data_IF_605414155192
#
_entry.id   IF_605414155192
#
_cell.length_a   1.000
_cell.length_b   1.000
_cell.length_c   1.000
_cell.angle_alpha   90.00
_cell.angle_beta   90.00
_cell.angle_gamma   90.00
#
_symmetry.space_group_name_H-M   'P 1'
#
loop_
_entity.id
_entity.type
_entity.pdbx_description
1 polymer ?
#
# COMPACT_ATOMS: atom_id res chain seq x y z
N UNK A 1 -24.60 21.75 12.85
CA UNK A 1 -23.06 21.41 12.22
C UNK A 1 -22.57 22.06 11.21
N UNK A 2 -21.59 22.70 11.16
CA UNK A 2 -20.71 23.01 9.90
C UNK A 2 -20.02 22.09 9.52
N UNK A 3 -19.74 21.27 8.52
CA UNK A 3 -18.66 20.48 8.10
C UNK A 3 -17.75 21.13 6.71
N UNK A 4 -16.23 20.78 7.00
CA UNK A 4 -15.61 21.05 5.95
C UNK A 4 -14.23 19.85 5.86
N UNK A 5 -14.31 19.42 4.22
CA UNK A 5 -13.51 18.49 3.77
C UNK A 5 -12.52 19.29 2.72
N UNK A 6 -10.96 19.36 2.97
CA UNK A 6 -10.35 19.33 1.90
C UNK A 6 -9.24 17.81 1.64
N UNK A 7 -8.93 17.90 0.77
CA UNK A 7 -7.72 16.96 0.21
C UNK A 7 -6.87 17.16 -0.29
N UNK A 8 -5.45 16.76 0.06
CA UNK A 8 -4.26 17.19 -0.32
C UNK A 8 -3.65 15.78 -1.17
N UNK A 9 -3.65 15.35 -2.13
CA UNK A 9 -3.17 14.36 -2.81
C UNK A 9 -1.86 14.33 -3.34
N UNK A 10 -1.39 13.11 -3.07
CA UNK A 10 -0.16 12.64 -3.78
C UNK A 10 0.13 12.95 -5.31
N UNK A 11 0.95 13.36 -5.99
CA UNK A 11 1.30 13.25 -7.51
C UNK A 11 0.79 11.57 -8.03
N UNK A 12 1.04 10.53 -7.39
CA UNK A 12 0.99 9.61 -8.04
C UNK A 12 -0.62 8.62 -7.92
N UNK A 13 -0.71 8.31 -8.88
CA UNK A 13 -2.10 8.09 -9.44
C UNK A 13 -2.73 6.62 -8.64
N UNK A 14 -1.84 5.83 -7.96
CA UNK A 14 -2.29 4.98 -7.60
C UNK A 14 -1.48 4.39 -6.26
N UNK A 15 -1.54 3.99 -5.58
CA UNK A 15 -0.78 4.07 -4.06
C UNK A 15 -0.17 5.31 -3.09
N UNK A 16 -0.42 6.32 -3.87
CA UNK A 16 0.11 7.52 -3.53
C UNK A 16 -0.55 8.05 -1.87
N UNK A 17 -0.18 8.63 -0.67
CA UNK A 17 -0.46 9.14 0.14
C UNK A 17 -1.63 10.17 0.15
N UNK A 18 -2.99 10.67 0.57
CA UNK A 18 -3.99 11.19 0.88
C UNK A 18 -4.35 11.77 2.44
N UNK A 19 -4.10 13.18 2.49
CA UNK A 19 -4.18 13.47 3.61
C UNK A 19 -5.87 14.04 3.42
N UNK A 20 -6.72 13.93 4.19
CA UNK A 20 -7.69 14.27 4.32
C UNK A 20 -7.97 15.04 5.77
N UNK A 21 -8.54 16.46 5.32
CA UNK A 21 -8.16 17.34 6.52
C UNK A 21 -9.79 17.85 6.81
N UNK A 22 -10.38 17.37 7.47
CA UNK A 22 -11.63 17.64 8.03
C UNK A 22 -12.07 18.82 9.47
N UNK A 23 -12.38 19.34 9.49
CA UNK A 23 -13.26 20.19 10.33
C UNK A 23 -14.88 19.89 10.36
N UNK A 24 -15.20 20.35 12.02
CA UNK A 24 -16.40 20.65 12.35
C UNK A 24 -16.82 21.43 13.23
N UNK A 25 -17.77 22.32 13.41
CA UNK A 25 -17.91 23.48 13.67
C UNK A 25 -19.41 23.77 14.06
N UNK A 26 -19.78 24.47 15.32
CA UNK A 26 -21.17 25.17 15.71
C UNK A 26 -21.38 26.32 14.50
N UNK A 27 -20.28 27.08 14.12
CA UNK A 27 -20.44 28.08 13.01
C UNK A 27 -19.84 28.04 11.67
N UNK A 28 -20.38 28.61 10.56
CA UNK A 28 -19.88 28.57 9.20
C UNK A 28 -18.41 28.54 9.53
N UNK A 29 -17.67 27.48 8.65
CA UNK A 29 -16.55 27.20 8.31
C UNK A 29 -16.20 27.67 7.06
N UNK A 30 -15.33 29.18 6.87
CA UNK A 30 -15.48 30.11 5.37
C UNK A 30 -13.82 30.13 4.87
N UNK A 31 -13.04 29.20 5.65
CA UNK A 31 -11.57 29.60 5.08
C UNK A 31 -10.80 27.99 4.72
N UNK A 32 -10.40 27.94 3.85
CA UNK A 32 -10.00 26.46 3.62
C UNK A 32 -8.33 26.50 3.52
N UNK A 33 -7.94 25.99 4.64
CA UNK A 33 -6.55 25.66 4.71
C UNK A 33 -6.19 24.16 5.25
N UNK A 34 -4.40 23.60 5.24
CA UNK A 34 -4.39 22.43 6.04
C UNK A 34 -4.55 22.70 7.75
N UNK A 35 -4.74 21.48 8.17
CA UNK A 35 -4.78 21.10 9.72
C UNK A 35 -3.74 20.97 10.30
N UNK A 36 -2.75 21.92 10.92
CA UNK A 36 -1.51 21.84 11.83
C UNK A 36 -1.58 21.41 13.35
N UNK A 37 -2.78 21.25 13.76
CA UNK A 37 -3.50 20.98 15.52
C UNK A 37 -4.26 20.14 14.62
N UNK A 38 -4.58 18.81 15.17
CA UNK A 38 -5.55 17.83 14.77
C UNK A 38 -5.78 17.09 16.33
N UNK A 39 -7.26 17.14 16.28
CA UNK A 39 -7.54 16.68 17.99
C UNK A 39 -7.56 15.01 17.65
N UNK A 40 -7.74 14.65 16.24
CA UNK A 40 -8.39 13.13 15.70
C UNK A 40 -7.15 13.33 14.31
N UNK A 41 -6.34 11.76 14.44
CA UNK A 41 -5.64 11.46 13.15
C UNK A 41 -5.93 9.92 13.21
N UNK A 42 -6.27 9.24 12.18
CA UNK A 42 -6.47 8.21 11.35
C UNK A 42 -5.54 7.95 10.26
N UNK A 43 -4.73 6.64 10.49
CA UNK A 43 -3.54 5.88 9.87
C UNK A 43 -4.39 4.65 8.97
N UNK A 44 -4.60 4.96 8.01
CA UNK A 44 -5.79 3.71 7.58
C UNK A 44 -4.72 2.66 6.73
N UNK A 45 -3.69 3.37 6.73
CA UNK A 45 -2.58 1.86 6.44
C UNK A 45 -1.65 2.00 7.13
N UNK A 46 -0.93 0.59 7.61
CA UNK A 46 -0.42 0.54 8.73
C UNK A 46 1.40 1.05 8.38
N UNK A 47 1.73 0.35 7.15
CA UNK A 47 2.93 0.78 6.20
C UNK A 47 2.92 2.54 6.73
N UNK A 48 2.23 3.30 6.87
CA UNK A 48 2.40 4.45 6.47
C UNK A 48 3.15 5.41 7.83
N UNK A 49 3.07 4.32 8.67
CA UNK A 49 3.51 4.84 10.54
C UNK A 49 5.24 5.03 10.58
N UNK A 50 5.74 4.54 9.63
CA UNK A 50 7.41 3.76 8.85
C UNK A 50 8.03 5.21 8.36
N UNK A 51 6.83 5.41 7.21
CA UNK A 51 7.18 6.24 6.07
C UNK A 51 6.74 7.75 6.19
N UNK A 52 5.64 7.79 7.09
CA UNK A 52 5.32 9.65 7.17
C UNK A 52 5.23 9.81 8.64
N UNK A 53 5.56 10.73 8.80
CA UNK A 53 4.87 11.54 10.26
C UNK A 53 3.87 11.80 10.49
N UNK A 54 3.15 10.48 11.16
CA UNK A 54 1.79 10.89 11.66
C UNK A 54 1.20 10.91 12.17
N UNK A 55 1.68 11.77 13.91
CA UNK A 55 1.50 11.79 14.68
C UNK A 55 1.82 13.49 15.09
N UNK A 56 2.59 13.87 14.36
CA UNK A 56 3.32 15.45 14.50
C UNK A 56 2.46 16.45 14.84
N UNK A 57 1.10 16.08 13.81
CA UNK A 57 -0.15 17.09 14.12
C UNK A 57 -1.08 17.08 15.10
N UNK A 58 -0.80 16.01 16.06
CA UNK A 58 -1.87 15.98 17.21
C UNK A 58 -1.68 16.83 18.44
N UNK A 59 -2.75 17.42 18.52
CA UNK A 59 -2.92 17.96 19.80
C UNK A 59 -2.40 17.54 21.29
N UNK A 60 -1.74 17.89 22.33
CA UNK A 60 -1.82 16.72 23.69
C UNK A 60 -3.21 16.41 24.12
N UNK A 61 -3.07 15.05 24.46
CA UNK A 61 -4.30 14.31 24.71
C UNK A 61 -4.96 14.04 23.76
N UNK A 62 -4.88 14.65 22.39
CA UNK A 62 -5.75 13.56 21.26
C UNK A 62 -6.05 12.05 20.79
N UNK A 63 -6.58 12.20 20.06
CA UNK A 63 -6.44 10.82 19.36
C UNK A 63 -5.87 10.26 18.13
N UNK A 64 -5.38 8.89 18.60
CA UNK A 64 -4.97 8.53 16.87
C UNK A 64 -5.51 7.23 16.70
N UNK A 65 -5.95 7.00 16.11
CA UNK A 65 -6.71 5.66 14.98
C UNK A 65 -5.51 4.71 14.02
N UNK A 66 -5.20 3.60 14.32
CA UNK A 66 -4.40 2.87 12.94
C UNK A 66 -5.41 1.87 13.04
N UNK A 67 -5.64 1.67 11.34
CA UNK A 67 -5.64 0.81 10.99
C UNK A 67 -4.38 -0.30 11.03
N UNK A 68 -4.25 -1.34 11.56
CA UNK A 68 -3.84 -2.64 12.07
C UNK A 68 -4.99 -3.83 12.12
N UNK A 69 -3.53 -5.10 12.04
CA UNK A 69 -3.61 -6.29 12.48
C UNK A 69 -2.70 -6.92 13.70
N UNK A 70 -2.18 -5.93 14.48
CA UNK A 70 -1.30 -6.19 15.43
C UNK A 70 -2.18 -5.61 16.73
N UNK A 71 -1.17 -6.71 17.34
CA UNK A 71 -1.58 -6.81 18.90
C UNK A 71 -0.37 -6.21 19.39
N UNK A 72 -0.12 -6.17 20.56
CA UNK A 72 0.81 -5.04 21.51
C UNK A 72 2.22 -5.52 21.11
N UNK A 73 2.49 -7.10 21.26
CA UNK A 73 3.97 -7.61 20.63
C UNK A 73 4.16 -7.31 19.27
N UNK A 74 3.15 -7.19 18.29
CA UNK A 74 3.07 -6.25 17.00
C UNK A 74 2.81 -5.18 16.82
N UNK A 75 2.52 -4.19 17.66
CA UNK A 75 3.35 -2.60 17.70
C UNK A 75 4.26 -2.51 18.43
N UNK A 76 4.81 -3.12 19.70
CA UNK A 76 6.48 -3.12 19.49
C UNK A 76 7.11 -3.40 18.29
N UNK A 77 7.23 -4.37 18.00
CA UNK A 77 7.93 -4.64 16.83
C UNK A 77 7.90 -3.34 15.30
N UNK A 78 6.36 -2.84 15.34
CA UNK A 78 6.43 -2.49 14.04
C UNK A 78 6.00 -0.92 13.72
N UNK A 79 5.80 -0.47 15.33
CA UNK A 79 5.62 1.52 15.40
C UNK A 79 6.94 1.74 15.78
N UNK A 80 7.57 2.72 14.76
CA UNK A 80 8.49 3.77 15.15
C UNK A 80 9.07 3.92 16.15
N UNK A 81 10.09 4.43 17.10
CA UNK A 81 10.12 4.98 18.65
C UNK A 81 10.23 6.12 18.62
N UNK A 82 10.15 6.96 17.56
CA UNK A 82 9.82 7.98 17.91
C UNK A 82 7.99 8.80 17.76
N UNK A 83 7.24 7.77 17.03
CA UNK A 83 5.72 7.60 17.43
C UNK A 83 5.54 6.99 18.37
N UNK A 84 5.93 5.98 19.24
CA UNK A 84 5.62 5.15 20.38
C UNK A 84 6.10 6.69 21.50
N UNK A 85 7.12 7.20 21.59
CA UNK A 85 7.59 8.52 22.10
C UNK A 85 6.91 9.48 22.31
N UNK A 86 6.19 10.11 20.68
CA UNK A 86 5.25 10.96 20.73
C UNK A 86 4.17 11.05 21.44
N UNK A 87 3.42 9.76 21.35
CA UNK A 87 2.01 9.10 21.92
C UNK A 87 1.75 9.30 23.36
N UNK A 88 3.38 8.78 23.64
CA UNK A 88 3.49 8.60 25.48
C UNK A 88 3.89 9.59 26.01
N UNK A 89 4.32 10.79 25.81
CA UNK A 89 4.96 12.02 26.29
C UNK A 89 3.79 13.45 25.66
N UNK A 90 3.05 12.83 24.85
CA UNK A 90 2.07 14.10 24.81
C UNK A 90 0.16 13.34 25.31
N UNK A 91 0.45 12.46 25.70
CA UNK A 91 -0.85 11.41 26.39
C UNK A 91 -2.10 11.34 25.51
N UNK A 92 -1.56 11.36 24.12
CA UNK A 92 -2.16 10.27 22.77
C UNK A 92 -3.09 9.35 23.44
N UNK A 93 -4.29 9.71 23.06
CA UNK A 93 -5.40 8.32 23.98
C UNK A 93 -5.46 7.39 22.16
N UNK A 94 -4.53 6.52 22.14
CA UNK A 94 -4.03 5.33 20.97
C UNK A 94 -5.26 4.20 21.11
N UNK A 95 -5.79 3.76 19.89
CA UNK A 95 -6.69 3.39 19.14
C UNK A 95 -5.79 2.60 18.20
N UNK A 96 -6.22 0.87 18.07
CA UNK A 96 -6.22 0.03 16.94
C UNK A 96 -7.37 0.11 16.45
N UNK A 97 -7.21 -0.92 15.22
CA UNK A 97 -8.88 -1.20 14.64
C UNK A 97 -8.03 -2.00 13.46
N UNK A 98 -8.36 -3.54 12.95
CA UNK A 98 -8.58 -4.15 12.27
C UNK A 98 -9.66 -4.65 10.70
N UNK A 99 -9.70 -3.37 10.27
CA UNK A 99 -10.52 -3.24 9.62
C UNK A 99 -10.52 -4.53 7.92
N UNK A 100 -9.54 -4.70 7.98
CA UNK A 100 -9.18 -5.50 6.82
C UNK A 100 -10.38 -7.52 7.13
N UNK A 101 -9.64 -7.44 8.64
CA UNK A 101 -10.45 -9.15 8.95
C UNK A 101 -12.02 -8.52 9.37
N UNK A 102 -12.66 -7.16 9.52
CA UNK A 102 -13.84 -7.08 9.98
C UNK A 102 -14.41 -7.26 8.22
N UNK A 103 -13.97 -6.30 7.27
CA UNK A 103 -14.63 -6.45 5.85
C UNK A 103 -14.39 -7.69 5.35
N UNK A 104 -13.62 -8.77 5.85
CA UNK A 104 -13.23 -10.25 5.71
C UNK A 104 -14.90 -10.84 6.50
N UNK A 105 -15.39 -10.66 7.64
CA UNK A 105 -16.42 -11.42 8.65
C UNK A 105 -17.90 -10.92 8.01
N UNK A 106 -17.86 -9.82 7.66
CA UNK A 106 -18.75 -8.54 7.67
C UNK A 106 -18.92 -9.28 5.77
N UNK A 107 -18.60 -9.85 5.19
CA UNK A 107 -18.72 -10.33 3.80
C UNK A 107 -18.48 -8.88 2.45
N UNK A 108 -18.10 -7.79 3.21
CA UNK A 108 -17.87 -6.30 2.26
C UNK A 108 -16.12 -6.93 1.89
N UNK A 109 -15.43 -7.78 2.13
CA UNK A 109 -13.81 -8.55 1.63
C UNK A 109 -13.04 -7.20 1.93
N UNK A 110 -11.40 -7.42 1.66
CA UNK A 110 -10.27 -7.56 2.33
C UNK A 110 -10.05 -5.27 1.91
N UNK A 111 -10.67 -4.92 0.73
CA UNK A 111 -10.42 -3.65 0.39
C UNK A 111 -11.75 -2.92 0.72
N UNK A 112 -12.64 -3.26 0.97
CA UNK A 112 -13.88 -2.39 1.51
C UNK A 112 -13.97 -1.93 2.58
N UNK A 113 -12.96 -1.12 3.40
CA UNK A 113 -13.07 -0.77 4.95
C UNK A 113 -13.24 0.72 5.13
N UNK A 114 -14.05 1.52 4.11
CA UNK A 114 -14.21 2.84 4.44
C UNK A 114 -15.49 3.20 5.47
N UNK A 115 -16.33 2.39 5.57
CA UNK A 115 -17.60 1.96 6.42
C UNK A 115 -17.41 2.31 7.30
N UNK A 116 -16.27 0.94 7.47
CA UNK A 116 -16.17 0.38 9.15
C UNK A 116 -15.23 1.34 9.94
N UNK A 117 -14.08 2.27 9.04
CA UNK A 117 -13.33 3.38 9.06
C UNK A 117 -13.86 4.70 9.34
N UNK A 118 -14.59 5.04 8.99
CA UNK A 118 -15.87 6.04 9.18
C UNK A 118 -16.47 5.90 10.58
N UNK A 119 -16.56 4.57 11.20
CA UNK A 119 -17.72 4.01 11.84
C UNK A 119 -16.71 4.40 13.48
N UNK A 120 -15.95 3.94 13.09
CA UNK A 120 -14.92 4.02 14.44
C UNK A 120 -14.59 5.62 14.54
N UNK A 121 -14.42 6.39 13.45
CA UNK A 121 -14.01 7.51 13.71
C UNK A 121 -14.93 8.25 14.31
N UNK A 122 -16.55 8.14 14.20
CA UNK A 122 -17.75 9.04 14.77
C UNK A 122 -18.01 8.81 15.88
N UNK A 123 -17.32 7.03 16.78
CA UNK A 123 -17.43 6.98 17.88
C UNK A 123 -16.34 7.63 19.00
N UNK A 124 -14.99 7.38 17.71
CA UNK A 124 -13.92 8.29 18.79
C UNK A 124 -13.86 9.39 18.72
N UNK A 125 -14.29 10.45 17.94
CA UNK A 125 -14.15 11.57 17.69
C UNK A 125 -14.90 12.86 18.25
N UNK A 126 -16.24 12.19 18.93
CA UNK A 126 -17.33 12.59 19.73
C UNK A 126 -18.33 14.11 19.22
N UNK A 127 -18.11 13.68 17.95
CA UNK A 127 -18.52 15.06 16.58
C UNK A 127 -20.28 15.15 17.37
N UNK A 128 -20.76 13.43 17.23
CA UNK A 128 -22.57 13.74 16.79
C UNK A 128 -22.73 12.48 18.17
N UNK A 129 -23.64 12.31 18.66
CA UNK A 129 -23.48 10.91 19.87
C UNK A 129 -23.46 9.49 18.57
N UNK A 130 -23.16 8.29 19.27
CA UNK A 130 -23.03 7.56 18.67
C UNK A 130 -24.19 6.33 17.56
N UNK A 131 -25.31 6.51 18.30
CA UNK A 131 -26.47 5.74 17.91
C UNK A 131 -27.14 6.62 16.81
N UNK A 132 -26.84 8.25 17.16
CA UNK A 132 -26.99 9.27 16.13
C UNK A 132 -26.24 8.93 14.88
N UNK A 133 -24.83 8.45 14.97
CA UNK A 133 -23.70 8.56 13.65
C UNK A 133 -24.41 7.37 13.23
N UNK A 134 -24.57 6.17 14.17
CA UNK A 134 -25.01 4.80 13.27
C UNK A 134 -25.88 5.11 12.50
N UNK A 135 -27.06 5.10 12.83
CA UNK A 135 -28.39 5.58 12.07
C UNK A 135 -28.00 6.40 10.59
N UNK A 136 -27.70 7.80 10.84
CA UNK A 136 -27.15 8.02 9.74
C UNK A 136 -26.21 7.33 8.66
N UNK A 137 -25.34 6.86 9.06
CA UNK A 137 -24.86 6.02 7.98
C UNK A 137 -25.25 4.55 7.31
N UNK A 138 -25.84 4.23 8.46
CA UNK A 138 -27.09 2.95 7.74
C UNK A 138 -28.01 3.94 6.56
N UNK A 139 -28.50 4.87 7.15
CA UNK A 139 -29.46 5.34 5.96
C UNK A 139 -28.80 6.07 5.03
N UNK A 140 -27.30 6.21 5.00
CA UNK A 140 -26.65 7.05 4.36
C UNK A 140 -26.12 5.89 2.82
N UNK A 141 -25.63 4.36 3.70
CA UNK A 141 -24.87 3.45 2.56
C UNK A 141 -26.61 2.40 2.37
N UNK A 142 -27.45 2.93 2.63
CA UNK A 142 -29.14 2.27 1.95
C UNK A 142 -29.27 3.33 1.11
N UNK A 143 -29.60 4.42 1.04
CA UNK A 143 -29.73 5.42 -0.30
C UNK A 143 -28.81 5.28 -1.35
N UNK A 144 -27.43 4.82 -0.65
CA UNK A 144 -26.44 4.91 -2.19
C UNK A 144 -26.54 3.47 -2.27
N UNK A 145 -26.80 2.29 -1.32
CA UNK A 145 -26.58 0.67 -2.20
C UNK A 145 -28.01 0.31 -2.35
N UNK A 146 -28.88 0.42 -2.05
CA UNK A 146 -30.46 -0.35 -2.11
C UNK A 146 -30.63 -0.94 -3.60
N UNK A 147 -30.33 0.41 -4.44
CA UNK A 147 -30.48 -0.17 -5.58
C UNK A 147 -29.74 -1.62 -6.48
N UNK A 148 -28.59 -1.73 -5.21
CA UNK A 148 -27.94 -2.96 -5.27
C UNK A 148 -27.99 -4.74 -5.15
N UNK A 149 -29.41 -4.34 -4.19
CA UNK A 149 -30.06 -5.52 -3.06
C UNK A 149 -29.77 -5.44 -2.04
N UNK A 150 -31.07 -5.92 -1.35
CA UNK A 150 -31.06 -5.59 0.08
C UNK A 150 -29.24 -6.54 0.68
N UNK A 151 -29.20 -7.48 0.18
CA UNK A 151 -27.87 -8.31 0.92
C UNK A 151 -26.66 -7.32 0.74
N UNK A 152 -26.44 -6.44 -0.14
CA UNK A 152 -25.07 -5.64 0.08
C UNK A 152 -25.58 -4.11 1.44
N UNK A 153 -26.91 -3.96 1.60
CA UNK A 153 -26.99 -3.03 2.05
C UNK A 153 -27.20 -3.68 3.77
N UNK A 154 -27.65 -5.39 4.13
CA UNK A 154 -27.20 -5.48 5.24
C UNK A 154 -25.38 -5.62 5.48
N UNK A 155 -24.83 -5.92 4.42
CA UNK A 155 -23.35 -5.96 5.07
C UNK A 155 -22.75 -5.03 5.00
N UNK A 156 -23.35 -3.67 3.94
CA UNK A 156 -22.60 -2.35 5.09
C UNK A 156 -23.24 -2.10 6.03
N UNK A 157 -24.48 -2.66 6.94
CA UNK A 157 -25.04 -2.39 8.09
C UNK A 157 -24.27 -3.15 9.41
N UNK A 158 -23.47 -4.38 8.92
CA UNK A 158 -22.72 -5.26 10.24
C UNK A 158 -21.51 -4.97 9.95
N UNK A 159 -20.91 -4.04 8.73
CA UNK A 159 -19.94 -3.97 8.64
C UNK A 159 -19.87 -2.43 9.71
N UNK A 160 -20.67 -1.02 9.32
CA UNK A 160 -20.63 0.08 10.13
C UNK A 160 -21.26 -0.23 11.64
N UNK A 161 -21.44 -1.32 12.32
CA UNK A 161 -22.26 -1.49 13.78
C UNK A 161 -20.44 -2.47 13.93
N UNK A 162 -20.17 -3.70 13.01
CA UNK A 162 -18.65 -4.02 13.53
C UNK A 162 -17.79 -2.90 13.68
N UNK A 163 -17.42 -1.78 12.84
CA UNK A 163 -16.52 -1.03 13.42
C UNK A 163 -16.31 0.01 14.33
N UNK A 164 -17.54 0.41 14.89
CA UNK A 164 -17.95 1.18 16.27
C UNK A 164 -17.74 0.00 17.16
N UNK A 165 -17.98 -1.36 17.14
CA UNK A 165 -17.66 -2.07 18.33
C UNK A 165 -16.21 -2.74 18.50
N UNK A 166 -15.30 -2.88 17.49
CA UNK A 166 -14.59 -3.65 17.33
C UNK A 166 -13.32 -2.77 17.42
N UNK A 167 -12.93 -1.54 17.68
CA UNK A 167 -12.34 -0.30 18.13
C UNK A 167 -11.77 -0.63 19.40
N UNK A 168 -10.25 -0.79 19.44
CA UNK A 168 -9.42 -1.31 20.56
C UNK A 168 -8.80 0.06 21.27
N UNK A 169 -8.71 0.39 22.49
CA UNK A 169 -7.96 1.33 23.18
C UNK A 169 -6.69 0.32 23.48
N UNK A 170 -5.26 0.71 23.16
CA UNK A 170 -3.93 0.21 23.58
C UNK A 170 -3.82 0.95 24.62
N UNK A 171 -3.27 0.14 25.63
CA UNK A 171 -2.95 0.64 27.11
C UNK A 171 -1.39 1.31 26.81
N UNK A 172 -0.64 2.45 26.53
CA UNK A 172 0.32 2.22 26.29
C UNK A 172 1.23 2.55 27.24
N UNK A 173 2.62 1.95 26.89
CA UNK A 173 3.40 1.36 27.90
C UNK A 173 3.99 3.17 28.52
N UNK A 174 4.70 3.18 29.90
CA UNK A 174 5.71 3.95 30.15
C UNK A 174 6.76 3.96 29.23
N UNK A 175 6.99 2.79 28.76
CA UNK A 175 8.83 2.76 28.33
C UNK A 175 8.60 3.08 27.38
N UNK A 176 7.58 3.56 26.31
CA UNK A 176 7.86 4.34 25.07
C UNK A 176 8.01 6.14 25.29
N UNK A 177 7.90 6.22 26.34
CA UNK A 177 8.31 7.91 26.70
C UNK A 177 9.84 7.81 26.35
N UNK A 178 10.30 6.69 26.33
CA UNK A 178 11.99 7.18 26.06
C UNK A 178 12.52 5.96 24.82
N UNK A 179 11.62 5.68 24.06
CA UNK A 179 11.88 5.16 22.55
C UNK A 179 13.07 5.87 22.13
N UNK A 180 13.72 5.31 20.98
CA UNK A 180 14.56 5.97 20.56
C UNK A 180 14.07 6.44 19.25
N UNK A 181 14.63 7.71 18.32
CA UNK A 181 14.41 8.21 17.38
C UNK A 181 14.61 7.31 16.28
N UNK A 182 14.05 6.28 15.47
CA UNK A 182 14.53 5.68 14.26
C UNK A 182 14.71 6.05 13.09
N UNK A 183 14.04 7.53 12.81
CA UNK A 183 13.98 8.15 11.84
C UNK A 183 12.21 7.72 10.84
N UNK A 184 12.93 8.56 10.06
CA UNK A 184 11.55 8.15 8.60
C UNK A 184 12.64 6.68 7.97
N UNK A 185 11.38 5.61 7.51
CA UNK A 185 12.22 4.89 6.18
C UNK A 185 12.03 5.72 5.32
N UNK A 186 13.37 5.81 4.60
CA UNK A 186 13.44 6.87 3.36
C UNK A 186 14.02 5.65 2.32
N UNK A 187 13.57 5.89 0.84
CA UNK A 187 14.16 5.34 0.05
C UNK A 187 15.56 5.36 -0.38
N UNK A 188 16.18 4.70 -0.56
CA UNK A 188 17.61 4.76 -1.00
C UNK A 188 18.44 4.42 -1.96
N UNK A 189 18.91 4.49 -2.88
CA UNK A 189 19.16 4.09 -4.70
C UNK A 189 21.01 3.70 -4.24
N UNK A 190 21.24 2.37 -3.94
CA UNK A 190 23.02 2.32 -4.28
C UNK A 190 23.67 2.26 -5.37
N UNK A 191 22.49 1.83 -6.24
CA UNK A 191 23.14 1.04 -7.37
C UNK A 191 22.69 1.63 -8.59
N UNK A 192 22.80 1.92 -10.21
CA UNK A 192 22.59 2.85 -11.17
C UNK A 192 23.54 3.93 -12.10
N UNK A 193 22.37 4.17 -12.38
CA UNK A 193 23.30 5.82 -13.01
C UNK A 193 23.35 7.10 -12.19
N UNK A 194 24.74 7.39 -12.17
CA UNK A 194 24.92 8.47 -11.50
C UNK A 194 24.09 9.90 -11.34
N UNK A 195 23.42 10.17 -11.93
CA UNK A 195 22.60 11.28 -11.55
C UNK A 195 21.14 10.86 -10.89
N UNK A 196 20.33 9.97 -11.09
CA UNK A 196 19.28 9.27 -10.99
C UNK A 196 19.58 9.13 -9.60
N UNK A 197 20.94 8.12 -9.06
CA UNK A 197 21.06 8.04 -7.67
C UNK A 197 21.09 9.02 -6.80
N UNK A 198 22.04 9.96 -7.22
CA UNK A 198 21.94 11.72 -6.76
C UNK A 198 20.60 12.07 -6.22
N UNK A 199 19.87 12.12 -7.78
CA UNK A 199 18.64 12.40 -7.34
C UNK A 199 17.99 11.98 -6.72
N UNK A 200 17.65 10.73 -6.62
CA UNK A 200 16.54 10.05 -5.37
C UNK A 200 17.55 10.68 -4.52
N UNK A 201 18.74 10.07 -3.81
CA UNK A 201 19.62 10.29 -2.34
C UNK A 201 18.80 11.77 -1.84
N UNK A 202 18.79 12.43 -3.26
CA UNK A 202 19.30 14.32 -1.92
C UNK A 202 17.43 14.93 -2.37
N UNK A 203 16.81 14.14 -3.04
CA UNK A 203 15.84 15.08 -3.01
C UNK A 203 14.38 14.22 -3.28
N UNK A 204 14.41 13.31 -4.17
CA UNK A 204 13.03 12.57 -3.98
C UNK A 204 12.87 12.00 -2.92
N UNK A 205 13.83 11.21 -2.29
CA UNK A 205 12.95 10.58 -1.20
C UNK A 205 12.82 11.37 0.32
N UNK A 206 13.40 12.77 0.14
CA UNK A 206 12.67 13.55 1.17
C UNK A 206 11.50 13.57 0.42
N UNK A 207 11.19 14.00 -0.49
CA UNK A 207 9.62 14.44 -1.18
C UNK A 207 8.78 13.66 -1.28
N UNK A 208 9.13 12.60 -1.52
CA UNK A 208 8.68 11.16 -1.42
C UNK A 208 7.95 10.63 -0.15
N UNK A 209 8.93 11.15 1.08
CA UNK A 209 8.60 10.99 2.54
C UNK A 209 7.64 12.13 3.08
N UNK A 210 7.25 13.26 2.40
CA UNK A 210 6.75 14.40 2.46
C UNK A 210 7.38 15.55 3.76
N UNK A 211 8.52 15.34 3.23
CA UNK A 211 9.71 15.84 4.16
C UNK A 211 10.66 17.18 3.35
N UNK A 212 9.85 17.15 2.30
CA UNK A 212 10.73 18.10 1.20
C UNK A 212 10.50 19.67 2.01
N UNK A 213 9.72 20.03 2.35
CA UNK A 213 9.87 21.38 3.13
C UNK A 213 11.45 21.81 4.18
N UNK A 214 12.20 20.45 4.35
CA UNK A 214 13.18 20.77 4.76
C UNK A 214 14.49 20.49 3.68
N UNK A 215 14.20 20.52 2.70
CA UNK A 215 15.37 21.11 1.32
C UNK A 215 15.38 22.14 1.09
N UNK A 216 16.17 22.62 1.29
CA UNK A 216 16.72 24.67 0.61
C UNK A 216 16.71 24.60 -0.77
N UNK A 217 15.95 25.77 -1.05
CA UNK A 217 15.77 25.99 -2.30
C UNK A 217 17.28 25.66 -3.21
N UNK A 218 18.10 25.82 -3.12
CA UNK A 218 19.30 25.35 -3.54
C UNK A 218 19.56 24.09 -3.80
N UNK A 219 18.77 23.23 -3.37
CA UNK A 219 18.73 21.95 -3.91
C UNK A 219 18.22 21.30 -5.20
N UNK A 220 17.64 22.22 -5.74
CA UNK A 220 16.95 22.19 -7.15
C UNK A 220 17.34 23.01 -8.19
N UNK A 221 18.93 23.68 -7.86
CA UNK A 221 19.64 24.38 -8.38
C UNK A 221 19.79 23.72 -9.92
N UNK A 222 19.93 22.60 -9.93
CA UNK A 222 20.00 21.57 -11.74
C UNK A 222 19.10 21.19 -12.07
N UNK A 223 17.88 22.06 -11.47
CA UNK A 223 16.27 20.85 -11.63
C UNK A 223 15.76 22.71 -12.02
N UNK A 224 15.94 23.49 -12.27
CA UNK A 224 14.95 25.08 -12.88
C UNK A 224 14.06 25.16 -13.62
N UNK A 225 14.22 23.87 -14.54
CA UNK A 225 13.32 23.51 -15.70
C UNK A 225 12.53 22.64 -15.16
N UNK A 226 12.22 21.90 -14.24
CA UNK A 226 11.47 20.89 -13.78
C UNK A 226 11.73 19.58 -14.24
N UNK A 227 13.16 19.43 -15.27
CA UNK A 227 13.10 18.14 -15.53
C UNK A 227 14.04 17.37 -14.52
N UNK A 228 13.76 15.96 -14.33
CA UNK A 228 14.55 15.07 -13.81
C UNK A 228 14.89 14.45 -14.39
N UNK A 229 16.02 13.48 -14.03
CA UNK A 229 16.36 12.12 -14.35
C UNK A 229 15.75 11.34 -14.26
N UNK A 230 15.72 10.37 -15.84
CA UNK A 230 14.35 9.05 -16.16
C UNK A 230 14.91 7.77 -15.11
N UNK A 231 14.29 7.02 -14.73
CA UNK A 231 14.29 6.01 -14.24
C UNK A 231 14.50 6.10 -12.81
N UNK A 232 14.31 7.01 -12.38
CA UNK A 232 14.01 7.06 -10.74
C UNK A 232 12.73 6.45 -10.02
N UNK A 233 11.67 6.24 -10.91
CA UNK A 233 11.03 4.92 -10.32
C UNK A 233 10.95 4.12 -9.86
N UNK A 234 12.30 3.56 -10.41
CA UNK A 234 12.66 1.77 -10.14
C UNK A 234 13.23 2.06 -8.36
N UNK A 235 13.23 2.79 -7.74
CA UNK A 235 13.94 3.48 -6.46
C UNK A 235 12.76 3.41 -5.55
N UNK A 236 11.32 3.70 -5.96
CA UNK A 236 10.50 4.60 -5.51
C UNK A 236 10.17 3.17 -4.15
N UNK A 237 9.88 1.46 -4.80
CA UNK A 237 9.90 1.14 -3.66
C UNK A 237 9.34 0.63 -2.36
N UNK A 238 7.39 1.49 -2.33
CA UNK A 238 6.88 1.79 -1.57
C UNK A 238 6.41 1.00 -0.88
N UNK A 239 6.37 -0.18 -0.68
CA UNK A 239 5.45 -1.35 0.12
C UNK A 239 4.61 -1.05 0.75
N UNK A 240 3.08 -0.40 0.08
CA UNK A 240 1.88 -0.09 0.22
C UNK A 240 1.28 -1.17 0.98
N UNK A 241 1.52 -2.44 0.41
CA UNK A 241 0.25 -3.26 0.36
C UNK A 241 0.76 -4.10 1.22
N UNK A 242 -1.01 -4.52 1.93
CA UNK A 242 -0.72 -5.20 3.46
C UNK A 242 -1.04 -6.52 2.63
N UNK A 243 -1.25 -7.43 1.07
CA UNK A 243 -0.86 -8.59 0.88
C UNK A 243 -0.79 -8.27 -0.36
N UNK A 244 -0.04 -9.49 -0.89
CA UNK A 244 0.99 -9.37 -2.03
C UNK A 244 0.61 -10.97 -2.81
N UNK A 245 0.63 -10.89 -4.34
CA UNK A 245 0.12 -12.06 -4.99
C UNK A 245 1.45 -13.13 -4.95
N UNK A 246 1.49 -14.32 -3.93
CA UNK A 246 2.76 -15.69 -4.25
C UNK A 246 1.93 -16.53 -5.38
N UNK A 247 3.20 -16.91 -5.94
CA UNK A 247 3.58 -17.56 -7.09
C UNK A 247 3.50 -19.26 -7.04
N UNK A 248 2.28 -20.06 -6.93
CA UNK A 248 2.16 -21.45 -7.13
C UNK A 248 2.32 -22.18 -8.35
N UNK A 249 3.73 -22.53 -8.22
CA UNK A 249 4.05 -23.15 -10.02
C UNK A 249 3.12 -24.21 -10.37
N UNK A 250 2.65 -24.81 -9.59
CA UNK A 250 2.44 -26.29 -9.75
C UNK A 250 0.67 -26.00 -10.45
N UNK A 251 0.17 -24.49 -10.25
CA UNK A 251 -1.40 -24.57 -10.73
C UNK A 251 -1.31 -23.08 -11.73
N UNK A 252 0.27 -22.94 -12.20
CA UNK A 252 -0.05 -21.66 -13.39
C UNK A 252 0.42 -22.93 -14.78
N UNK A 253 -0.29 -22.13 -15.30
CA UNK A 253 -0.57 -22.60 -17.11
C UNK A 253 0.17 -21.56 -17.82
N UNK A 254 0.99 -20.72 -17.12
CA UNK A 254 1.65 -19.71 -18.19
C UNK A 254 0.82 -18.81 -19.20
N UNK A 255 -0.02 -18.56 -18.42
CA UNK A 255 -1.71 -17.79 -19.67
C UNK A 255 -0.72 -16.14 -19.79
N UNK A 256 0.17 -15.29 -18.70
CA UNK A 256 0.67 -14.05 -18.45
C UNK A 256 -0.70 -13.20 -18.36
N UNK A 257 -2.19 -13.82 -18.27
CA UNK A 257 -2.76 -12.90 -17.77
C UNK A 257 -2.72 -11.89 -16.25
N UNK A 258 -2.22 -12.68 -15.61
CA UNK A 258 -1.77 -11.69 -13.90
C UNK A 258 -1.33 -10.37 -14.45
N UNK A 259 0.09 -10.75 -15.46
CA UNK A 259 0.70 -9.54 -15.27
C UNK A 259 0.46 -8.51 -16.74
N UNK A 260 -0.13 -8.96 -17.51
CA UNK A 260 -1.10 -8.13 -18.91
C UNK A 260 -2.20 -7.13 -17.50
N UNK A 261 -2.61 -7.66 -16.55
CA UNK A 261 -3.69 -6.70 -15.72
C UNK A 261 -3.01 -5.83 -14.65
N UNK A 262 -1.99 -6.16 -14.47
CA UNK A 262 -0.92 -5.17 -13.04
C UNK A 262 -0.98 -4.00 -14.05
N UNK A 263 -1.74 -2.61 -12.88
CA UNK A 263 -1.45 -1.39 -13.51
C UNK A 263 -0.04 -1.33 -12.87
N UNK A 264 0.95 -1.68 -11.94
CA UNK A 264 2.40 -1.34 -11.93
C UNK A 264 3.44 -2.73 -12.76
N UNK A 265 3.17 -3.11 -13.49
CA UNK A 265 4.13 -3.97 -13.71
C UNK A 265 4.62 -4.97 -12.87
N UNK A 266 3.99 -5.33 -11.59
CA UNK A 266 5.03 -5.56 -10.60
C UNK A 266 4.46 -7.15 -10.51
N UNK A 267 3.79 -7.95 -11.56
CA UNK A 267 4.15 -9.10 -11.46
C UNK A 267 4.56 -9.50 -13.15
N UNK A 268 5.94 -10.26 -13.11
CA UNK A 268 6.12 -10.44 -14.68
C UNK A 268 6.06 -12.02 -14.76
N UNK A 269 6.01 -12.43 -15.84
CA UNK A 269 6.66 -13.44 -16.54
C UNK A 269 8.12 -13.64 -16.54
N UNK A 270 9.21 -14.13 -16.42
CA UNK A 270 10.60 -14.48 -16.72
C UNK A 270 10.91 -15.68 -17.59
N UNK A 271 11.47 -15.54 -19.10
CA UNK A 271 11.92 -16.90 -19.64
C UNK A 271 13.70 -17.05 -19.34
N UNK A 272 13.89 -17.97 -18.59
CA UNK A 272 14.98 -18.12 -18.32
C UNK A 272 15.71 -19.32 -18.86
N UNK A 273 16.89 -19.36 -19.46
CA UNK A 273 18.21 -20.41 -19.70
C UNK A 273 18.59 -21.46 -18.72
N UNK A 274 19.23 -22.13 -19.06
CA UNK A 274 19.38 -23.42 -18.01
C UNK A 274 20.62 -22.59 -17.33
N UNK A 275 21.12 -21.86 -17.38
CA UNK A 275 22.40 -21.27 -16.83
C UNK A 275 21.94 -20.35 -15.88
N UNK A 276 20.82 -19.45 -16.45
CA UNK A 276 20.25 -18.72 -15.91
C UNK A 276 19.54 -18.97 -15.00
N UNK A 277 18.48 -19.80 -14.95
CA UNK A 277 18.32 -20.63 -13.66
C UNK A 277 19.06 -21.47 -12.76
N UNK A 278 20.09 -21.68 -13.38
CA UNK A 278 21.29 -21.92 -12.40
C UNK A 278 21.77 -20.99 -11.20
N UNK A 279 21.66 -19.66 -11.91
CA UNK A 279 22.12 -18.86 -11.25
C UNK A 279 21.14 -17.66 -10.41
N UNK A 280 20.17 -18.19 -10.63
CA UNK A 280 18.99 -17.65 -10.11
C UNK A 280 19.13 -17.96 -8.43
N UNK A 281 18.33 -16.77 -7.88
CA UNK A 281 18.41 -16.49 -5.91
C UNK A 281 18.16 -17.67 -5.80
N UNK A 282 18.52 -18.69 -4.60
CA UNK A 282 18.06 -19.17 -3.83
C UNK A 282 16.50 -19.20 -3.22
N UNK A 283 15.66 -20.19 -3.77
CA UNK A 283 14.52 -20.36 -3.38
C UNK A 283 13.39 -20.13 -4.26
N UNK A 284 14.02 -19.49 -5.35
CA UNK A 284 13.38 -18.78 -7.06
C UNK A 284 12.72 -20.26 -7.35
N UNK A 285 11.29 -20.09 -7.61
CA UNK A 285 10.48 -21.42 -8.35
C UNK A 285 10.92 -21.00 -9.84
N UNK A 286 11.05 -22.23 -10.25
CA UNK A 286 11.07 -22.21 -11.64
C UNK A 286 10.29 -23.80 -12.62
N UNK A 287 9.96 -23.47 -13.21
CA UNK A 287 9.25 -25.05 -14.31
C UNK A 287 9.80 -24.27 -16.03
N UNK A 288 9.55 -25.92 -16.26
CA UNK A 288 9.15 -26.37 -17.87
C UNK A 288 8.77 -24.97 -18.27
N UNK A 289 9.38 -24.46 -19.68
CA UNK A 289 8.62 -23.55 -20.21
C UNK A 289 7.86 -24.19 -21.40
N UNK A 290 6.73 -24.06 -21.40
CA UNK A 290 5.49 -24.62 -22.23
C UNK A 290 5.89 -23.94 -23.59
N UNK A 291 5.92 -24.55 -24.86
CA UNK A 291 6.27 -25.09 -25.91
C UNK A 291 7.93 -24.58 -26.06
N UNK A 292 8.84 -24.13 -25.67
CA UNK A 292 10.28 -23.94 -25.84
C UNK A 292 10.63 -24.69 -24.19
N UNK A 293 11.48 -26.08 -24.97
CA UNK A 293 11.97 -26.98 -24.28
C UNK A 293 13.49 -26.30 -23.68
N UNK A 294 14.15 -25.47 -23.95
CA UNK A 294 15.45 -24.94 -24.20
C UNK A 294 14.94 -23.67 -23.25
N UNK A 295 13.98 -23.37 -22.19
CA UNK A 295 13.52 -21.96 -21.27
C UNK A 295 13.39 -22.95 -20.02
N UNK A 296 13.13 -22.43 -19.23
CA UNK A 296 12.46 -22.33 -18.14
C UNK A 296 11.51 -21.21 -17.76
N UNK A 297 10.89 -21.63 -17.29
CA UNK A 297 8.96 -19.94 -16.73
C UNK A 297 10.15 -20.17 -14.98
N UNK A 298 9.28 -18.87 -14.80
CA UNK A 298 9.30 -18.42 -13.61
C UNK A 298 8.05 -17.19 -13.26
N UNK A 299 7.38 -17.01 -12.65
CA UNK A 299 6.45 -15.64 -12.24
C UNK A 299 7.17 -14.85 -11.29
N UNK A 300 8.10 -13.74 -11.18
CA UNK A 300 8.39 -12.95 -10.30
C UNK A 300 7.24 -11.78 -9.89
N UNK A 301 7.81 -11.37 -8.47
CA UNK A 301 6.09 -10.28 -8.18
C UNK A 301 7.75 -9.08 -7.35
N UNK A 302 7.20 -8.02 -7.34
CA UNK A 302 8.09 -7.15 -6.79
C UNK A 302 6.84 -6.89 -5.66
N UNK A 303 7.33 -7.06 -4.93
CA UNK A 303 6.38 -6.74 -3.50
C UNK A 303 6.22 -5.35 -3.11
N UNK A 304 7.60 -4.70 -3.14
CA UNK A 304 7.32 -3.35 -2.59
C UNK A 304 6.62 -2.07 -4.07
N UNK A 305 7.23 -2.90 -5.24
CA UNK A 305 5.79 -1.96 -5.85
C UNK A 305 4.50 -2.52 -6.11
N UNK A 306 3.79 -3.12 -5.44
CA UNK A 306 2.44 -4.27 -5.40
C UNK A 306 1.77 -3.24 -4.77
N UNK A 307 0.48 -2.63 -5.24
CA UNK A 307 -0.36 -2.05 -3.90
C UNK A 307 -1.18 -2.77 -3.69
N UNK A 308 -1.42 -3.84 -3.58
CA UNK A 308 -2.18 -5.38 -3.45
C UNK A 308 -3.93 -5.45 -3.47
N UNK A 309 -3.81 -4.53 -4.70
CA UNK A 309 -5.57 -4.60 -5.47
C UNK A 309 -5.75 -5.92 -5.67
N UNK A 310 -5.34 -7.01 -6.01
CA UNK A 310 -5.65 -8.54 -5.95
C UNK A 310 -6.53 -8.41 -7.32
N UNK A 311 -5.92 -8.19 -8.43
CA UNK A 311 -6.67 -7.97 -9.71
C UNK A 311 -5.70 -9.02 -10.29
N UNK A 312 -4.60 -9.36 -10.46
CA UNK A 312 -3.81 -10.79 -10.71
C UNK A 312 -4.49 -11.79 -10.53
N UNK A 313 -4.98 -12.31 -9.15
CA UNK A 313 -4.68 -13.38 -8.24
C UNK A 313 -6.78 -13.52 -8.50
N UNK A 314 -7.29 -12.20 -9.21
CA UNK A 314 -8.82 -12.23 -9.39
C UNK A 314 -8.83 -13.22 -10.71
N UNK A 315 -7.98 -12.59 -11.73
CA UNK A 315 -7.84 -13.11 -13.36
C UNK A 315 -7.66 -14.30 -13.60
N UNK A 316 -6.78 -15.06 -12.06
CA UNK A 316 -6.03 -16.06 -12.56
C UNK A 316 -7.13 -17.46 -12.71
N UNK A 317 -6.89 -17.86 -13.80
CA UNK A 317 -7.88 -19.24 -14.12
C UNK A 317 -6.93 -20.58 -13.44
N UNK A 318 -5.98 -20.48 -13.22
CA UNK A 318 -5.02 -22.10 -12.72
C UNK A 318 -5.08 -23.09 -13.39
N UNK A 319 -4.80 -24.14 -13.01
CA UNK A 319 -4.60 -25.32 -13.36
C UNK A 319 -5.93 -26.14 -13.00
N UNK A 320 -7.28 -26.54 -14.02
CA UNK A 320 -8.27 -26.96 -13.47
C UNK A 320 -9.33 -26.31 -12.64
N UNK A 321 -8.76 -25.13 -12.55
CA UNK A 321 -9.23 -23.99 -11.00
C UNK A 321 -8.79 -23.50 -10.00
N UNK A 322 -7.94 -24.68 -9.93
CA UNK A 322 -7.05 -24.32 -9.03
C UNK A 322 -5.96 -23.00 -9.11
N UNK A 323 -5.81 -22.15 -8.55
CA UNK A 323 -5.41 -20.57 -9.02
C UNK A 323 -3.81 -20.63 -8.38
N UNK A 324 -3.17 -20.04 -9.07
CA UNK A 324 -1.70 -20.21 -9.14
C UNK A 324 -1.24 -19.02 -8.27
N UNK A 325 -2.35 -18.13 -7.98
CA UNK A 325 -1.67 -16.74 -7.35
C UNK A 325 -2.74 -16.67 -5.97
N UNK A 326 -2.23 -16.53 -5.09
CA UNK A 326 -2.45 -16.30 -3.72
C UNK A 326 -2.70 -14.87 -3.02
N UNK A 327 -3.22 -14.14 -2.45
CA UNK A 327 -2.76 -12.82 -1.56
C UNK A 327 -2.49 -13.21 -0.28
N UNK A 328 -1.10 -13.13 -0.61
CA UNK A 328 -0.75 -13.13 1.09
C UNK A 328 -0.06 -12.24 2.07
N UNK A 329 0.56 -12.16 3.14
CA UNK A 329 1.03 -10.82 3.70
C UNK A 329 1.92 -10.29 3.37
N UNK A 330 2.09 -9.54 2.93
CA UNK A 330 3.56 -8.91 2.13
C UNK A 330 4.92 -8.77 3.23
N UNK A 331 4.79 -9.15 4.68
CA UNK A 331 6.16 -9.19 5.08
C UNK A 331 6.79 -10.78 4.83
N UNK A 332 5.27 -11.92 5.12
CA UNK A 332 6.41 -12.92 4.81
C UNK A 332 6.75 -13.26 3.88
N UNK A 333 6.19 -12.37 2.51
CA UNK A 333 6.87 -12.56 1.15
C UNK A 333 7.51 -11.70 0.44
N UNK A 334 8.02 -10.72 1.72
CA UNK A 334 9.13 -9.51 1.19
C UNK A 334 10.28 -9.89 0.34
N UNK A 335 10.73 -11.34 1.11
CA UNK A 335 12.07 -11.60 0.47
C UNK A 335 12.02 -12.45 -0.73
N UNK A 336 10.72 -12.32 -1.54
CA UNK A 336 11.07 -12.84 -3.17
C UNK A 336 11.53 -11.90 -3.81
N UNK A 337 11.48 -10.18 -3.53
CA UNK A 337 11.63 -9.31 -4.08
C UNK A 337 13.11 -9.59 -4.90
N UNK A 338 14.24 -10.09 -4.01
CA UNK A 338 15.46 -10.38 -5.26
C UNK A 338 15.01 -11.14 -6.23
N UNK A 339 13.90 -11.80 -6.47
CA UNK A 339 14.02 -12.98 -7.75
C UNK A 339 13.02 -11.94 -8.71
N UNK A 340 11.98 -11.06 -8.67
CA UNK A 340 11.90 -9.73 -9.32
C UNK A 340 13.06 -9.02 -9.41
N UNK A 341 13.93 -8.51 -8.77
CA UNK A 341 15.32 -7.67 -9.03
C UNK A 341 16.52 -8.53 -10.08
N UNK A 342 16.05 -9.84 -10.22
CA UNK A 342 17.57 -10.78 -10.33
C UNK A 342 16.50 -10.66 -12.22
N UNK A 343 15.59 -10.76 -11.89
CA UNK A 343 14.91 -11.32 -13.28
C UNK A 343 14.64 -10.13 -14.19
N UNK A 344 14.52 -8.72 -14.04
CA UNK A 344 14.52 -7.46 -14.33
C UNK A 344 15.69 -7.26 -15.31
N UNK A 345 16.70 -7.92 -14.90
CA UNK A 345 18.46 -7.69 -15.28
C UNK A 345 18.59 -8.49 -16.35
N UNK A 346 17.67 -9.86 -16.56
CA UNK A 346 17.87 -10.66 -17.51
C UNK A 346 17.76 -9.73 -19.10
N UNK A 347 18.43 -10.03 -20.04
CA UNK A 347 18.14 -9.80 -21.28
C UNK A 347 16.70 -10.42 -22.18
N UNK A 348 15.74 -9.21 -22.42
CA UNK A 348 14.93 -9.61 -23.15
C UNK A 348 15.30 -11.33 -24.43
N UNK A 349 14.18 -12.25 -24.46
CA UNK A 349 14.43 -13.21 -25.25
C UNK A 349 13.97 -13.26 -26.74
N UNK A 350 14.70 -12.91 -27.67
CA UNK A 350 13.71 -12.17 -28.74
C UNK A 350 12.70 -13.53 -29.30
N UNK A 351 13.30 -14.86 -29.68
CA UNK A 351 12.75 -15.77 -29.85
C UNK A 351 12.11 -16.18 -29.16
N UNK A 352 11.57 -16.21 -27.61
CA UNK A 352 10.50 -16.15 -26.65
C UNK A 352 9.28 -14.99 -27.64
N UNK A 353 9.70 -14.34 -27.72
CA UNK A 353 8.64 -12.74 -27.87
C UNK A 353 8.32 -13.09 -29.13
N UNK A 354 9.04 -13.91 -30.24
CA UNK A 354 8.68 -14.52 -31.80
C UNK A 354 7.38 -15.00 -31.71
N UNK A 355 8.06 -16.05 -30.70
CA UNK A 355 7.39 -17.82 -30.46
C UNK A 355 5.80 -17.38 -30.33
N UNK A 356 5.74 -16.39 -29.25
CA UNK A 356 4.17 -16.28 -28.75
C UNK A 356 3.47 -15.17 -29.29
N UNK A 357 4.01 -14.29 -29.94
CA UNK A 357 3.69 -13.08 -30.94
C UNK A 357 3.49 -11.78 -30.24
N UNK A 358 4.27 -11.02 -29.86
CA UNK A 358 3.66 -9.55 -29.22
C UNK A 358 2.65 -9.41 -29.03
N UNK A 359 1.61 -9.09 -30.17
CA UNK A 359 0.21 -8.73 -30.21
C UNK A 359 -0.26 -9.73 -29.51
N UNK A 360 -0.21 -11.01 -28.85
CA UNK A 360 -1.23 -11.72 -28.06
C UNK A 360 -0.90 -11.27 -26.36
N UNK A 361 -1.82 -11.74 -25.27
CA UNK A 361 -1.47 -11.34 -23.75
C UNK A 361 -0.04 -11.69 -24.06
N UNK A 362 -0.14 -13.48 -23.87
CA UNK A 362 0.96 -14.27 -22.94
C UNK A 362 2.17 -13.58 -23.81
N UNK A 363 2.23 -13.17 -25.49
CA UNK A 363 3.61 -12.48 -26.19
C UNK A 363 4.27 -11.25 -25.49
N UNK A 364 3.04 -10.43 -25.46
CA UNK A 364 3.26 -9.01 -24.68
C UNK A 364 3.91 -8.67 -23.85
N UNK A 365 3.66 -9.95 -22.93
CA UNK A 365 4.42 -10.04 -21.73
C UNK A 365 5.81 -10.07 -21.13
N UNK A 366 6.32 -10.99 -22.62
CA UNK A 366 7.62 -11.54 -22.46
C UNK A 366 8.43 -9.93 -22.99
N UNK A 367 8.41 -8.90 -23.50
CA UNK A 367 8.58 -7.77 -24.06
C UNK A 367 9.36 -7.17 -22.72
N UNK A 368 9.09 -7.10 -22.13
CA UNK A 368 9.56 -6.45 -20.53
C UNK A 368 9.37 -5.23 -20.81
N UNK A 369 8.37 -4.50 -20.71
CA UNK A 369 8.26 -3.21 -21.10
C UNK A 369 8.47 -2.50 -19.86
N UNK A 370 8.71 -2.83 -18.56
CA UNK A 370 9.13 -2.32 -17.52
C UNK A 370 10.79 -1.48 -17.47
N UNK A 371 11.35 -2.23 -18.46
CA UNK A 371 12.91 -1.44 -18.78
C UNK A 371 12.59 -0.46 -19.75
N UNK A 372 11.24 -0.14 -20.43
CA UNK A 372 11.49 0.79 -21.93
C UNK A 372 10.64 1.71 -21.53
N UNK A 373 10.19 2.23 -20.06
CA UNK A 373 9.53 3.07 -19.42
C UNK A 373 9.66 3.49 -18.20
N UNK A 374 11.03 3.27 -17.87
CA UNK A 374 11.77 3.82 -16.03
C UNK A 374 11.90 5.21 -16.62
#
# INVERSE_FOLDING_TARGET
MYAQAYFDYDSKKSGGVTMSHLRFGKSPIKSTYLIHKANFVACHNPSYVRKYNMVQELVDGGTFLLNCPWDMEGLEKHLPGQVKAFIANHGIKFYIIDGVKIGIETGMGPTRINTILQSAFFKLADIIPEDQAIDLMKAAAKATYGRKGDDVVQKNWAAIEAGAKQVVEVQVPESWKNAADEGLEMTHAENGRKDAVDFVNTIQSKVSAQEGNSLPVSAFKDYVDGSTPSGTSAYEKRGIAVNVPVWNSENCIQCNRCSYVCPHAAIRPVALTAEEAEKAPEGMKVMPMTGMADYKFAMVVSAYDCTGCGSCANVCPGKKGAKALAMENMEASAGEQKYFDYAVELPAKADVVAKYKENTVKGSQFKQPLLEFS
#
